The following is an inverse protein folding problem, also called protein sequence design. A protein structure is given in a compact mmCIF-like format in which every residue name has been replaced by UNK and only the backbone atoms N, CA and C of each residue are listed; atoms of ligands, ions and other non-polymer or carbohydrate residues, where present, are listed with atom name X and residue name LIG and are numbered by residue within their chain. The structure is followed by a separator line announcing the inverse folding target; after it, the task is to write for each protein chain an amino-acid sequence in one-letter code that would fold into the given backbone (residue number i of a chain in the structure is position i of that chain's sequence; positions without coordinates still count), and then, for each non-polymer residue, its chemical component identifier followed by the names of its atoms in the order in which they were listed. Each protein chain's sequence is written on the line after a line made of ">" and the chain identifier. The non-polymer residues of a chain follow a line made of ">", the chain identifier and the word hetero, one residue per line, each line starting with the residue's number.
data_IF_207004126663
#
_entry.id   IF_207004126663
#
_cell.length_a   1.000
_cell.length_b   1.000
_cell.length_c   1.000
_cell.angle_alpha   90.00
_cell.angle_beta   90.00
_cell.angle_gamma   90.00
#
_symmetry.space_group_name_H-M   'P 1'
#
loop_
_entity.id
_entity.type
_entity.pdbx_description
1 polymer ?
#
# COMPACT_ATOMS: atom_id res chain seq x y z
N UNK A 1 6.51 -6.00 -23.39
CA UNK A 1 5.67 -5.37 -23.14
C UNK A 1 6.42 -4.35 -22.56
N UNK A 2 6.90 -2.87 -22.82
CA UNK A 2 6.90 -2.27 -21.85
C UNK A 2 5.81 -1.76 -21.84
N UNK A 3 6.23 -0.72 -19.97
CA UNK A 3 5.08 -0.34 -19.51
C UNK A 3 5.08 1.25 -19.66
N UNK A 4 3.84 1.23 -20.35
CA UNK A 4 3.36 3.03 -20.76
C UNK A 4 3.53 3.75 -19.63
N UNK A 5 3.81 5.19 -19.77
CA UNK A 5 3.81 6.48 -18.83
C UNK A 5 2.45 6.04 -17.93
N UNK A 6 1.03 6.15 -19.13
CA UNK A 6 0.00 5.67 -18.07
C UNK A 6 -0.12 4.86 -17.07
N UNK A 7 0.70 3.46 -17.53
CA UNK A 7 0.63 2.53 -16.60
C UNK A 7 1.16 2.53 -15.71
N UNK A 8 2.67 3.42 -15.06
CA UNK A 8 3.34 3.55 -14.42
C UNK A 8 3.36 4.84 -13.66
N UNK A 9 2.12 5.55 -14.09
CA UNK A 9 1.35 6.63 -12.86
C UNK A 9 0.26 6.22 -12.33
N UNK A 10 -0.58 4.56 -13.02
CA UNK A 10 -1.51 4.20 -12.41
C UNK A 10 -0.91 3.68 -11.32
N UNK A 11 0.40 3.26 -11.39
CA UNK A 11 0.89 2.01 -10.44
C UNK A 11 1.46 3.42 -9.32
N UNK A 12 1.99 4.28 -9.22
CA UNK A 12 2.14 5.07 -8.56
C UNK A 12 0.78 5.78 -7.66
N UNK A 13 -0.05 6.14 -8.26
CA UNK A 13 -1.34 6.80 -7.83
C UNK A 13 -1.79 5.52 -6.75
N UNK A 14 -1.70 3.88 -7.26
CA UNK A 14 -2.32 3.29 -6.73
C UNK A 14 -1.33 2.99 -4.97
N UNK A 15 0.34 2.93 -5.39
CA UNK A 15 0.96 3.20 -3.68
C UNK A 15 0.66 4.35 -3.04
N UNK A 16 0.20 5.42 -3.67
CA UNK A 16 -0.32 6.47 -2.91
C UNK A 16 -1.56 6.42 -2.11
N UNK A 17 -2.60 6.16 -2.90
CA UNK A 17 -3.73 5.66 -2.52
C UNK A 17 -3.68 4.47 -1.32
N UNK A 18 -3.08 3.33 -1.36
CA UNK A 18 -3.12 2.30 -0.64
C UNK A 18 -1.96 2.82 0.76
N UNK A 19 -1.72 4.06 0.54
CA UNK A 19 -0.65 4.93 1.97
C UNK A 19 -2.17 5.70 2.56
N UNK A 20 -2.65 5.99 2.13
CA UNK A 20 -3.75 6.86 2.85
C UNK A 20 -4.87 5.82 2.99
N UNK A 21 -5.44 4.52 2.45
CA UNK A 21 -6.28 3.78 2.83
C UNK A 21 -6.10 2.52 3.77
N UNK A 22 -4.75 2.27 4.21
CA UNK A 22 -4.33 1.45 4.98
C UNK A 22 -4.00 1.93 6.49
N UNK A 23 -3.61 2.93 7.03
CA UNK A 23 -3.42 3.62 8.40
C UNK A 23 -5.01 4.10 8.70
N UNK A 24 -5.82 4.70 7.59
CA UNK A 24 -6.89 5.19 7.87
C UNK A 24 -7.77 3.65 8.51
N UNK A 25 -7.52 2.33 7.59
CA UNK A 25 -8.17 1.20 8.28
C UNK A 25 -7.86 0.62 9.71
N UNK A 26 -6.56 0.86 9.38
CA UNK A 26 -6.09 0.18 10.79
C UNK A 26 -6.41 1.04 12.02
N UNK A 27 -6.70 2.27 11.92
CA UNK A 27 -7.26 3.51 12.77
C UNK A 27 -8.55 2.93 13.09
N UNK A 28 -9.17 2.47 12.33
CA UNK A 28 -10.56 2.35 12.85
C UNK A 28 -11.04 1.01 13.24
N UNK A 29 -9.99 -0.54 13.19
CA UNK A 29 -10.01 -1.55 13.42
C UNK A 29 -9.81 -1.18 14.70
N UNK A 30 -8.74 -0.51 15.07
CA UNK A 30 -8.36 -0.17 16.81
C UNK A 30 -9.31 0.44 17.45
N UNK A 31 -10.06 1.20 16.81
CA UNK A 31 -11.20 2.13 17.95
C UNK A 31 -12.83 1.05 17.87
N UNK A 32 -12.40 -0.02 17.24
CA UNK A 32 -13.16 -1.56 17.22
C UNK A 32 -13.52 -1.95 18.77
N UNK A 33 -14.39 -2.49 19.26
CA UNK A 33 -14.40 -3.04 20.80
C UNK A 33 -13.86 -4.37 20.41
N UNK A 34 -14.43 -4.93 19.45
CA UNK A 34 -13.54 -6.40 18.85
C UNK A 34 -12.54 -6.62 18.96
N UNK A 35 -11.49 -5.59 19.11
CA UNK A 35 -9.96 -4.93 18.63
C UNK A 35 -9.12 -5.74 20.49
N UNK A 36 -10.36 -5.82 21.26
CA UNK A 36 -9.84 -5.67 22.66
C UNK A 36 -10.44 -6.44 23.63
N UNK A 37 -10.14 -7.15 23.80
CA UNK A 37 -11.09 -8.05 25.62
C UNK A 37 -9.49 -8.96 26.15
N UNK A 38 -9.62 -8.40 27.34
CA UNK A 38 -8.22 -8.60 27.91
C UNK A 38 -6.76 -8.39 27.48
N UNK A 39 -6.43 -8.00 26.37
CA UNK A 39 -5.70 -8.11 25.39
C UNK A 39 -5.77 -7.83 23.85
N UNK A 40 -5.32 -7.67 22.92
CA UNK A 40 -5.37 -8.20 21.45
C UNK A 40 -5.90 -9.22 21.01
N UNK A 41 -7.03 -8.83 20.76
CA UNK A 41 -8.32 -10.42 19.90
C UNK A 41 -7.46 -10.81 19.11
N UNK A 42 -7.84 -12.06 18.49
CA UNK A 42 -7.11 -12.87 17.04
C UNK A 42 -8.08 -11.61 15.43
N UNK A 43 -9.25 -10.98 16.30
CA UNK A 43 -9.85 -9.91 14.86
C UNK A 43 -9.17 -8.82 14.80
N UNK A 44 -7.93 -8.24 15.74
CA UNK A 44 -7.79 -7.23 15.64
C UNK A 44 -5.95 -7.76 15.47
N UNK A 45 -5.64 -8.72 15.54
CA UNK A 45 -4.05 -9.21 15.02
C UNK A 45 -4.17 -9.73 13.66
N UNK A 46 -5.04 -10.61 13.38
CA UNK A 46 -5.37 -10.48 12.28
C UNK A 46 -4.75 -9.28 10.86
N UNK A 47 -5.87 -8.38 11.73
CA UNK A 47 -6.30 -7.22 10.36
C UNK A 47 -4.99 -6.51 10.41
N UNK A 48 -3.99 -6.39 11.80
CA UNK A 48 -3.17 -5.78 11.97
C UNK A 48 -1.89 -6.53 10.90
N UNK A 49 -1.73 -7.79 10.77
CA UNK A 49 -1.10 -8.77 9.94
C UNK A 49 -1.28 -8.40 8.54
N UNK A 50 -2.73 -8.85 7.99
CA UNK A 50 -3.25 -8.10 6.81
C UNK A 50 -2.77 -6.68 6.25
N UNK A 51 -2.89 -5.61 7.24
CA UNK A 51 -3.00 -3.74 6.94
C UNK A 51 -1.09 -4.30 6.46
N UNK A 52 0.42 -4.99 7.58
CA UNK A 52 1.35 -4.57 7.19
C UNK A 52 1.95 -4.95 6.15
N UNK A 53 1.04 -6.47 5.59
CA UNK A 53 1.96 -7.48 4.43
C UNK A 53 0.95 -6.26 2.94
N UNK A 54 -0.16 -6.06 2.98
CA UNK A 54 -1.11 -5.20 2.20
C UNK A 54 -0.13 -3.57 1.80
N UNK A 55 0.12 -2.96 3.31
CA UNK A 55 0.72 -1.91 2.81
C UNK A 55 2.55 -2.32 2.25
N UNK A 56 2.89 -3.49 2.61
CA UNK A 56 4.24 -3.78 2.57
C UNK A 56 4.46 -3.20 0.75
N UNK A 57 3.17 -4.15 0.39
CA UNK A 57 2.89 -4.74 -1.69
C UNK A 57 2.61 -3.60 -1.87
N UNK A 58 2.07 -2.46 -1.39
CA UNK A 58 1.10 -1.18 -2.10
C UNK A 58 2.74 -0.33 -1.94
N UNK A 59 3.47 -0.15 -0.64
CA UNK A 59 4.80 0.41 -1.00
C UNK A 59 6.01 -0.06 -2.49
N UNK A 60 5.88 -1.58 -2.66
CA UNK A 60 6.86 -2.22 -3.69
C UNK A 60 5.92 -2.05 -4.62
N UNK A 61 4.23 -1.48 -5.04
CA UNK A 61 3.89 -1.13 -6.36
C UNK A 61 4.31 0.15 -6.57
N UNK A 62 4.36 1.17 -5.33
CA UNK A 62 4.33 2.36 -6.28
C UNK A 62 6.04 2.54 -6.44
N UNK A 63 7.12 2.26 -5.75
CA UNK A 63 8.46 2.16 -6.00
C UNK A 63 8.29 1.60 -7.50
N UNK A 64 8.02 0.46 -7.57
CA UNK A 64 8.33 0.38 -9.32
C UNK A 64 7.66 1.31 -9.95
N UNK A 65 6.48 2.05 -9.68
CA UNK A 65 5.55 2.67 -10.37
C UNK A 65 6.71 3.82 -10.66
N UNK A 66 7.04 4.75 -9.56
CA UNK A 66 8.56 5.67 -9.38
C UNK A 66 9.54 4.97 -10.31
N UNK A 67 9.85 3.77 -10.56
CA UNK A 67 11.37 3.04 -11.08
C UNK A 67 10.96 3.41 -12.65
N UNK A 68 9.65 2.95 -13.09
CA UNK A 68 9.02 2.61 -14.71
C UNK A 68 8.90 4.53 -15.18
N UNK A 69 8.35 5.37 -13.93
CA UNK A 69 8.79 7.01 -14.39
C UNK A 69 9.96 7.63 -14.74
N UNK A 70 10.83 6.84 -14.09
CA UNK A 70 12.31 7.43 -14.02
C UNK A 70 12.99 6.61 -15.24
N UNK A 71 12.73 5.71 -15.37
CA UNK A 71 13.08 4.67 -16.65
C UNK A 71 12.37 5.00 -18.36
N UNK A 72 11.60 5.79 -18.06
CA UNK A 72 10.75 6.08 -19.13
C UNK A 72 11.28 7.85 -19.80
N UNK A 73 12.12 8.24 -18.86
CA UNK A 73 12.56 9.85 -18.45
C UNK A 73 14.40 9.78 -19.28
N UNK A 74 14.68 8.79 -19.18
CA UNK A 74 16.01 8.49 -19.78
C UNK A 74 16.21 8.58 -21.08
N UNK A 75 16.53 9.77 -21.86
CA UNK A 75 17.18 9.92 -23.08
C UNK A 75 17.64 8.79 -23.39
N UNK A 76 17.24 7.91 -24.84
CA UNK A 76 18.32 6.80 -24.88
C UNK A 76 19.46 8.17 -26.27
N UNK A 77 20.44 8.48 -25.83
CA UNK A 77 21.76 8.62 -26.63
C UNK A 77 21.82 7.42 -27.23
#
# INVERSE_FOLDING_TARGET
>A
MRIGRGTSACLVLFGVWSWILWPNFLKNIWADDRSWNDGATSFFLIHLALTIVSFAAGNAIGWLGIKGLRATRTPRT
#
